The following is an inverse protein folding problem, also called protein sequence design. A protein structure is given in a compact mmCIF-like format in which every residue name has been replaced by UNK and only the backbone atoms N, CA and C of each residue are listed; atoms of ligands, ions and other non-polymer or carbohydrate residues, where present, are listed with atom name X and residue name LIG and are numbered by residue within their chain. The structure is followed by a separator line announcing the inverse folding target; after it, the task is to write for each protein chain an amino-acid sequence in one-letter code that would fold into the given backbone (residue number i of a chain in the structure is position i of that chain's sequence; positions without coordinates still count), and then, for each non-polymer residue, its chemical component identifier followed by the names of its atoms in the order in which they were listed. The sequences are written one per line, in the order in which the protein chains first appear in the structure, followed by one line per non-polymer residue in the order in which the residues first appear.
data_IF_961937952235
#
_entry.id   IF_961937952235
#
_cell.length_a   1.000
_cell.length_b   1.000
_cell.length_c   1.000
_cell.angle_alpha   90.00
_cell.angle_beta   90.00
_cell.angle_gamma   90.00
#
_symmetry.space_group_name_H-M   'P 1'
#
loop_
_entity.id
_entity.type
_entity.pdbx_description
1 polymer ?
#
# COMPACT_ATOMS: atom_id res chain seq x y z
N UNK A 1 -58.30 -33.92 -61.53
CA UNK A 1 -59.51 -33.62 -61.65
C UNK A 1 -59.78 -31.81 -61.68
N UNK A 2 -59.33 -31.58 -63.10
CA UNK A 2 -60.05 -30.27 -63.71
C UNK A 2 -59.77 -29.45 -63.25
N UNK A 3 -59.21 -28.22 -64.19
CA UNK A 3 -59.26 -27.51 -65.12
C UNK A 3 -59.77 -26.59 -65.65
N UNK A 4 -58.73 -25.18 -66.31
CA UNK A 4 -59.35 -24.00 -67.09
C UNK A 4 -59.13 -22.73 -66.39
N UNK A 5 -58.77 -21.66 -66.90
CA UNK A 5 -57.78 -20.71 -67.71
C UNK A 5 -57.67 -19.42 -68.15
N UNK A 6 -56.69 -18.91 -68.26
CA UNK A 6 -56.85 -18.01 -68.93
C UNK A 6 -57.58 -16.61 -69.22
N UNK A 7 -56.91 -15.85 -69.22
CA UNK A 7 -57.12 -15.32 -70.38
C UNK A 7 -56.82 -13.37 -70.02
N UNK A 8 -56.21 -13.05 -70.66
CA UNK A 8 -54.81 -12.34 -71.44
C UNK A 8 -56.06 -10.78 -71.92
N UNK A 9 -55.76 -9.32 -71.46
CA UNK A 9 -55.82 -8.41 -72.32
C UNK A 9 -54.95 -7.27 -72.04
N UNK A 10 -54.30 -6.98 -73.21
CA UNK A 10 -53.35 -5.73 -73.00
C UNK A 10 -53.89 -4.37 -72.91
N UNK A 11 -53.08 -3.12 -72.56
CA UNK A 11 -53.09 -1.96 -73.87
C UNK A 11 -53.38 -0.86 -72.58
N UNK A 12 -51.95 -0.35 -72.43
CA UNK A 12 -51.57 0.96 -73.35
C UNK A 12 -50.77 1.89 -72.19
N UNK A 13 -49.20 2.51 -72.72
CA UNK A 13 -49.25 3.34 -72.05
C UNK A 13 -49.33 4.74 -71.78
N UNK A 14 -49.42 5.28 -71.01
CA UNK A 14 -49.48 6.99 -70.91
C UNK A 14 -47.92 7.29 -69.55
N UNK A 15 -47.06 7.88 -70.54
CA UNK A 15 -45.96 8.28 -69.64
C UNK A 15 -46.09 9.19 -68.75
N UNK A 16 -45.81 8.89 -67.29
CA UNK A 16 -45.63 10.11 -66.20
C UNK A 16 -44.49 10.01 -65.99
N UNK A 17 -43.87 10.73 -65.43
CA UNK A 17 -42.20 11.47 -64.97
C UNK A 17 -42.21 10.81 -63.85
N UNK A 18 -41.38 10.00 -63.52
CA UNK A 18 -41.23 9.63 -61.90
C UNK A 18 -40.16 10.82 -61.79
N UNK A 19 -40.05 11.39 -60.89
CA UNK A 19 -39.53 12.12 -59.80
C UNK A 19 -38.59 11.32 -58.55
N UNK A 20 -37.49 10.90 -58.66
CA UNK A 20 -36.79 10.16 -57.98
C UNK A 20 -36.41 11.02 -57.00
N UNK A 21 -37.00 10.93 -55.82
CA UNK A 21 -36.59 11.45 -54.26
C UNK A 21 -35.52 10.51 -53.77
N UNK A 22 -34.75 11.23 -53.90
CA UNK A 22 -33.11 10.56 -53.26
C UNK A 22 -33.53 10.99 -51.86
N UNK A 23 -33.86 10.37 -51.31
CA UNK A 23 -34.04 9.89 -49.34
C UNK A 23 -32.53 9.58 -49.00
N UNK A 24 -31.71 10.61 -49.06
CA UNK A 24 -29.89 10.50 -48.31
C UNK A 24 -30.53 10.01 -46.64
N UNK A 25 -30.74 9.03 -46.53
CA UNK A 25 -30.24 8.51 -44.63
C UNK A 25 -29.03 9.46 -44.22
N UNK A 26 -29.23 10.15 -43.77
CA UNK A 26 -27.74 10.70 -43.18
C UNK A 26 -27.99 10.05 -41.52
N UNK A 27 -27.05 8.75 -41.42
CA UNK A 27 -27.01 7.86 -40.99
C UNK A 27 -25.89 8.99 -39.77
N UNK A 28 -26.24 9.26 -38.69
CA UNK A 28 -25.29 10.25 -37.80
C UNK A 28 -25.20 8.26 -36.77
N UNK A 29 -23.63 8.33 -37.26
CA UNK A 29 -23.33 7.67 -36.36
C UNK A 29 -22.71 8.73 -35.06
N UNK A 30 -23.56 9.03 -34.28
CA UNK A 30 -23.31 8.98 -32.93
C UNK A 30 -22.04 8.76 -32.14
N UNK A 31 -20.70 8.84 -32.45
CA UNK A 31 -19.90 8.10 -31.57
C UNK A 31 -19.82 8.41 -30.68
N UNK A 32 -20.50 7.82 -29.34
CA UNK A 32 -20.47 7.94 -27.93
C UNK A 32 -19.31 8.16 -27.66
N UNK A 33 -18.52 9.27 -27.79
CA UNK A 33 -17.35 9.07 -27.08
C UNK A 33 -17.80 9.22 -25.21
N UNK A 34 -18.13 8.05 -24.96
CA UNK A 34 -17.88 7.53 -23.66
C UNK A 34 -16.68 7.19 -23.65
N UNK A 35 -15.83 8.49 -23.07
CA UNK A 35 -14.76 8.79 -22.70
C UNK A 35 -14.77 7.65 -21.54
N UNK A 36 -13.72 6.61 -21.48
CA UNK A 36 -13.26 5.85 -20.19
C UNK A 36 -12.97 6.70 -19.35
N UNK A 37 -13.37 7.50 -18.58
CA UNK A 37 -12.74 8.26 -17.54
C UNK A 37 -11.49 7.53 -17.04
N UNK A 38 -10.21 8.64 -17.08
CA UNK A 38 -9.23 7.61 -17.06
C UNK A 38 -9.36 7.61 -15.30
N UNK A 39 -8.73 6.22 -14.87
CA UNK A 39 -8.69 5.53 -13.56
C UNK A 39 -8.44 6.16 -12.42
N UNK A 40 -6.93 6.84 -12.77
CA UNK A 40 -6.50 8.04 -11.78
C UNK A 40 -7.00 9.01 -11.59
N UNK A 41 -7.37 10.15 -12.52
CA UNK A 41 -8.25 11.01 -12.58
C UNK A 41 -9.45 10.67 -11.74
N UNK A 42 -10.12 9.67 -11.78
CA UNK A 42 -11.91 9.19 -11.26
C UNK A 42 -11.03 9.05 -9.24
N UNK A 43 -10.02 8.73 -9.14
CA UNK A 43 -9.40 7.92 -8.05
C UNK A 43 -8.83 9.41 -7.16
N UNK A 44 -8.29 10.32 -8.03
CA UNK A 44 -8.02 11.14 -7.62
C UNK A 44 -9.14 12.38 -6.94
N UNK A 45 -10.82 12.22 -7.99
CA UNK A 45 -11.86 12.93 -7.64
C UNK A 45 -12.26 12.19 -6.53
N UNK A 46 -12.08 11.58 -5.93
CA UNK A 46 -12.46 10.49 -4.90
C UNK A 46 -11.64 11.10 -3.61
N UNK A 47 -10.85 10.50 -3.97
CA UNK A 47 -9.85 11.37 -2.82
C UNK A 47 -10.13 12.82 -2.27
N UNK A 48 -10.19 13.68 -3.58
CA UNK A 48 -10.35 14.79 -3.17
C UNK A 48 -11.36 15.41 -1.93
N UNK A 49 -12.66 14.50 -2.49
CA UNK A 49 -13.75 14.45 -1.23
C UNK A 49 -13.58 13.58 0.12
N UNK A 50 -13.00 12.62 -0.24
CA UNK A 50 -12.42 11.62 0.91
C UNK A 50 -11.95 12.62 2.27
N UNK A 51 -10.66 13.22 1.57
CA UNK A 51 -9.72 13.36 2.39
C UNK A 51 -10.03 15.03 2.50
N UNK A 52 -11.35 15.94 1.91
CA UNK A 52 -11.71 16.66 2.43
C UNK A 52 -12.59 16.72 3.71
N UNK A 53 -13.28 15.32 3.62
CA UNK A 53 -14.25 15.10 5.19
C UNK A 53 -12.92 14.82 6.29
N UNK A 54 -11.78 14.08 5.67
CA UNK A 54 -11.06 13.72 7.16
C UNK A 54 -10.69 14.82 7.90
N UNK A 55 -10.41 16.43 6.97
CA UNK A 55 -9.63 17.30 7.10
C UNK A 55 -10.66 18.19 8.05
N UNK A 56 -11.77 18.25 7.60
CA UNK A 56 -12.91 18.99 8.60
C UNK A 56 -12.80 18.13 9.96
N UNK A 57 -12.92 16.77 9.81
CA UNK A 57 -12.98 15.94 11.29
C UNK A 57 -11.38 16.31 11.75
N UNK A 58 -10.68 16.03 11.61
CA UNK A 58 -8.78 16.18 11.88
C UNK A 58 -8.53 17.91 12.69
N UNK A 59 -9.01 18.62 11.63
CA UNK A 59 -9.18 20.23 12.19
C UNK A 59 -10.18 20.76 13.19
N UNK A 60 -11.12 19.88 13.50
CA UNK A 60 -12.58 20.25 14.08
C UNK A 60 -11.73 20.56 15.44
N UNK A 61 -11.36 21.68 16.33
CA UNK A 61 -11.26 21.85 17.27
C UNK A 61 -9.99 22.54 17.60
N UNK A 62 -9.21 22.59 18.79
CA UNK A 62 -8.35 23.54 19.25
C UNK A 62 -7.07 23.24 18.48
N UNK A 63 -6.61 21.77 18.65
CA UNK A 63 -5.45 20.74 17.62
C UNK A 63 -5.97 19.91 16.81
N UNK A 64 -4.74 19.84 16.03
CA UNK A 64 -5.01 18.77 15.14
C UNK A 64 -4.97 17.22 15.74
N UNK A 65 -5.78 16.90 15.15
CA UNK A 65 -5.85 14.93 15.41
C UNK A 65 -5.68 14.26 14.23
N UNK A 66 -4.86 13.63 14.35
CA UNK A 66 -4.46 12.21 13.46
C UNK A 66 -5.25 11.49 12.87
N UNK A 67 -6.06 11.01 11.89
CA UNK A 67 -7.04 9.42 11.60
C UNK A 67 -6.59 8.78 11.33
N UNK A 68 -6.65 7.64 11.92
CA UNK A 68 -6.27 6.05 11.58
C UNK A 68 -6.89 5.51 10.88
N UNK A 69 -8.41 5.44 11.40
CA UNK A 69 -9.06 4.40 10.83
C UNK A 69 -10.91 5.10 11.15
N UNK A 70 -11.77 4.05 10.68
CA UNK A 70 -13.18 4.49 11.03
C UNK A 70 -13.81 3.08 11.38
N UNK A 71 -14.74 3.56 12.56
CA UNK A 71 -15.16 1.95 13.04
C UNK A 71 -16.30 2.50 14.15
N UNK A 72 -17.54 1.76 13.86
CA UNK A 72 -18.53 1.71 14.38
C UNK A 72 -19.48 3.30 14.62
N UNK A 73 -19.27 3.97 13.09
CA UNK A 73 -19.59 5.39 12.46
C UNK A 73 -18.76 6.56 13.21
N UNK A 74 -17.57 6.11 13.78
CA UNK A 74 -16.76 7.18 14.34
C UNK A 74 -15.53 7.24 13.95
N UNK A 75 -14.71 8.07 13.41
CA UNK A 75 -12.94 8.53 13.14
C UNK A 75 -12.56 8.21 14.24
N UNK A 76 -11.44 7.12 14.27
CA UNK A 76 -11.00 7.06 15.43
C UNK A 76 -9.13 7.94 15.13
N UNK A 77 -8.84 8.75 16.73
CA UNK A 77 -7.37 9.92 16.23
C UNK A 77 -6.51 8.66 17.03
N UNK A 78 -5.23 8.75 16.41
CA UNK A 78 -4.05 8.64 17.13
C UNK A 78 -3.74 9.66 17.83
N UNK A 79 -2.42 8.94 19.00
CA UNK A 79 -1.22 10.08 19.16
C UNK A 79 -0.22 9.95 18.26
N UNK A 80 0.79 11.21 18.40
CA UNK A 80 1.76 11.49 17.30
C UNK A 80 2.52 10.64 17.37
N UNK A 81 2.94 9.58 18.39
CA UNK A 81 3.81 8.71 18.61
C UNK A 81 3.27 7.50 18.49
N UNK A 82 1.91 7.33 17.57
CA UNK A 82 1.69 6.12 16.79
C UNK A 82 2.27 5.62 16.15
N UNK A 83 2.51 4.35 15.23
CA UNK A 83 3.54 4.26 14.31
C UNK A 83 2.37 4.56 12.88
N UNK A 84 1.14 4.92 13.22
CA UNK A 84 0.43 5.16 11.84
C UNK A 84 0.42 6.65 11.57
N UNK A 85 1.19 7.72 12.60
CA UNK A 85 0.81 8.58 12.46
C UNK A 85 1.40 9.84 11.80
N UNK A 86 2.47 9.06 10.99
CA UNK A 86 3.03 9.81 9.19
C UNK A 86 2.27 9.89 8.11
N UNK A 87 1.20 8.82 7.97
CA UNK A 87 0.55 8.18 7.01
C UNK A 87 -0.52 9.22 6.40
N UNK A 88 -0.90 10.01 7.46
CA UNK A 88 -2.12 11.04 7.11
C UNK A 88 -1.03 12.23 6.63
N UNK A 89 -0.56 12.99 7.20
CA UNK A 89 0.21 13.71 6.61
C UNK A 89 0.77 13.60 5.11
N UNK A 90 2.07 12.29 5.15
CA UNK A 90 1.87 11.74 3.87
C UNK A 90 1.09 11.39 2.64
N UNK A 91 -0.26 11.43 2.80
CA UNK A 91 -1.11 11.25 1.98
C UNK A 91 -1.61 12.52 1.33
N UNK A 92 -1.82 13.64 2.12
CA UNK A 92 -1.92 15.01 1.90
C UNK A 92 -0.80 15.60 0.81
N UNK A 93 0.44 14.86 0.89
CA UNK A 93 1.94 15.19 0.38
C UNK A 93 1.22 15.17 -0.99
N UNK A 94 1.02 13.29 -1.10
CA UNK A 94 0.64 12.41 -2.01
C UNK A 94 -0.63 13.49 -3.04
N UNK A 95 -1.33 13.76 -2.11
CA UNK A 95 -2.77 14.84 -3.01
C UNK A 95 -2.18 15.99 -3.77
N UNK A 96 -1.04 16.86 -3.21
CA UNK A 96 -0.39 17.58 -3.55
C UNK A 96 0.57 17.38 -4.94
N UNK A 97 1.60 16.28 -4.84
CA UNK A 97 1.74 15.70 -5.80
C UNK A 97 0.86 15.45 -6.94
N UNK A 98 -0.37 14.70 -6.66
CA UNK A 98 -0.71 14.31 -7.46
C UNK A 98 -1.97 15.43 -8.38
N UNK A 99 -2.23 16.61 -7.52
CA UNK A 99 -3.55 17.45 -8.16
C UNK A 99 -2.71 19.19 -8.68
N UNK A 100 -1.17 19.46 -7.41
CA UNK A 100 -0.55 20.40 -7.75
C UNK A 100 -1.14 21.79 -6.95
N UNK A 101 -2.49 21.21 -6.55
CA UNK A 101 -2.82 22.19 -5.90
C UNK A 101 -2.72 22.32 -3.98
N UNK A 102 -1.92 23.47 -3.62
CA UNK A 102 -1.43 24.38 -2.97
C UNK A 102 -1.85 24.58 -1.46
N UNK A 103 -3.72 23.93 -1.90
CA UNK A 103 -3.92 23.43 -0.67
C UNK A 103 -3.48 22.66 0.20
N UNK A 104 -3.65 21.87 -0.62
CA UNK A 104 -2.89 20.59 -0.15
C UNK A 104 -1.73 20.10 0.74
N UNK A 105 -0.54 21.33 0.44
CA UNK A 105 0.73 20.92 0.52
C UNK A 105 0.61 21.89 1.81
N UNK A 106 -0.33 23.00 1.87
CA UNK A 106 -0.92 23.58 2.98
C UNK A 106 -1.04 23.04 4.57
N UNK A 107 -1.72 22.12 4.28
CA UNK A 107 -2.43 20.60 4.91
C UNK A 107 -1.02 19.80 5.67
N UNK A 108 -1.12 19.33 4.38
CA UNK A 108 0.24 18.11 4.53
C UNK A 108 1.14 19.01 5.53
N UNK A 109 1.62 19.94 5.13
CA UNK A 109 2.97 20.63 6.49
C UNK A 109 2.14 20.79 7.67
N UNK A 110 1.05 21.70 8.21
CA UNK A 110 0.32 21.22 8.98
C UNK A 110 0.66 20.11 10.05
N UNK A 111 -0.42 18.81 9.49
CA UNK A 111 -0.05 17.49 9.77
C UNK A 111 1.49 17.24 9.90
N UNK A 112 2.17 17.20 9.25
CA UNK A 112 3.58 17.06 9.16
C UNK A 112 4.23 17.88 10.61
N UNK A 113 3.91 18.75 10.93
CA UNK A 113 4.43 19.44 12.07
C UNK A 113 4.55 19.31 13.34
N UNK A 114 3.46 18.71 13.65
CA UNK A 114 2.47 18.18 15.04
C UNK A 114 3.47 16.84 15.30
N UNK A 115 4.24 16.20 14.26
CA UNK A 115 5.31 15.59 14.45
C UNK A 115 6.52 15.47 14.54
N UNK A 116 6.95 16.82 14.95
CA UNK A 116 8.59 17.22 14.86
C UNK A 116 9.19 16.50 16.44
N UNK A 117 8.77 16.55 17.05
CA UNK A 117 9.00 15.65 18.23
C UNK A 117 9.84 14.02 18.08
N UNK A 118 8.52 13.72 17.53
CA UNK A 118 9.11 12.03 16.93
C UNK A 118 10.42 12.14 16.55
N UNK A 119 11.10 12.56 16.03
CA UNK A 119 12.65 13.06 15.66
C UNK A 119 13.69 12.37 17.19
N UNK A 120 13.14 12.14 18.25
CA UNK A 120 13.82 12.07 18.75
C UNK A 120 13.44 10.50 19.85
N UNK A 121 12.39 10.20 19.27
CA UNK A 121 11.60 8.75 19.56
C UNK A 121 12.71 7.90 19.43
N UNK A 122 13.04 7.05 20.39
CA UNK A 122 13.93 5.28 20.51
C UNK A 122 13.22 4.17 21.42
N UNK A 123 12.12 4.01 21.20
CA UNK A 123 11.49 3.01 22.04
C UNK A 123 10.65 2.11 21.29
N UNK A 124 10.34 2.23 19.89
CA UNK A 124 9.85 1.64 18.77
C UNK A 124 10.79 1.74 17.46
N UNK A 125 10.90 0.93 16.33
CA UNK A 125 11.38 1.26 15.27
C UNK A 125 10.34 2.01 14.09
N UNK A 126 9.22 2.47 14.21
CA UNK A 126 8.49 2.95 13.16
C UNK A 126 8.66 3.98 12.69
N UNK A 127 9.62 4.60 13.38
CA UNK A 127 10.07 6.27 13.70
C UNK A 127 10.48 6.15 12.21
N UNK A 128 10.98 5.57 11.12
CA UNK A 128 11.00 5.66 9.98
C UNK A 128 10.15 5.30 9.03
N UNK A 129 8.77 5.01 9.06
CA UNK A 129 7.55 5.13 8.52
C UNK A 129 7.31 6.69 8.77
N UNK A 130 6.86 6.92 10.24
CA UNK A 130 6.48 8.07 10.53
C UNK A 130 6.78 9.43 10.11
N UNK A 131 7.87 9.68 9.66
CA UNK A 131 9.06 10.84 9.30
C UNK A 131 9.01 10.86 8.33
N UNK A 132 10.15 9.86 7.47
CA UNK A 132 9.61 9.93 6.53
C UNK A 132 8.18 10.18 5.28
N UNK A 133 7.47 9.54 5.65
CA UNK A 133 6.56 9.50 5.01
C UNK A 133 5.83 11.10 5.10
N UNK A 134 6.27 11.15 6.14
CA UNK A 134 5.38 12.91 6.38
C UNK A 134 6.64 14.18 5.99
N UNK A 135 7.72 14.10 6.42
CA UNK A 135 8.91 15.20 6.98
C UNK A 135 9.76 14.94 5.30
N UNK A 136 9.58 13.33 4.74
CA UNK A 136 10.65 13.02 3.76
C UNK A 136 9.54 13.39 2.56
N UNK A 137 8.35 13.27 2.26
CA UNK A 137 7.82 13.98 1.05
C UNK A 137 7.19 15.09 0.94
N UNK A 138 7.75 16.26 2.44
CA UNK A 138 7.51 17.49 2.58
C UNK A 138 9.27 18.07 2.10
N UNK A 139 10.03 17.60 2.12
CA UNK A 139 11.56 17.54 2.30
C UNK A 139 11.33 17.47 0.55
N UNK A 140 11.33 16.57 -0.15
CA UNK A 140 10.98 16.48 -1.04
C UNK A 140 10.73 17.55 -2.69
N UNK A 141 8.99 17.65 -1.84
CA UNK A 141 8.16 18.30 -2.52
C UNK A 141 8.50 20.16 -2.62
N UNK A 142 8.83 20.16 -1.24
CA UNK A 142 8.93 21.48 -1.16
C UNK A 142 9.90 22.40 -0.19
N UNK A 143 11.10 21.32 -0.09
CA UNK A 143 12.67 22.06 0.56
C UNK A 143 12.17 23.00 1.55
N UNK A 144 11.33 22.18 2.47
CA UNK A 144 10.87 23.26 3.55
C UNK A 144 12.45 23.27 4.95
N UNK A 145 12.31 24.86 5.13
CA UNK A 145 13.50 24.81 6.28
C UNK A 145 13.98 23.75 7.44
N UNK A 146 14.51 23.11 7.33
CA UNK A 146 14.60 22.25 9.19
C UNK A 146 13.95 20.65 9.03
N UNK A 147 13.40 20.12 7.60
CA UNK A 147 13.40 19.30 7.40
C UNK A 147 14.10 18.35 7.39
N UNK A 148 15.43 18.84 6.85
CA UNK A 148 16.61 17.89 6.64
C UNK A 148 17.30 17.29 7.83
N UNK A 149 17.04 18.37 8.96
CA UNK A 149 17.54 18.28 10.32
C UNK A 149 16.45 17.16 11.06
N UNK A 150 15.35 17.41 11.13
CA UNK A 150 14.53 16.37 11.46
C UNK A 150 14.34 14.95 11.30
N UNK A 151 14.87 14.71 9.82
CA UNK A 151 15.21 13.54 9.41
C UNK A 151 16.65 13.13 9.71
N UNK A 152 17.80 13.92 9.85
CA UNK A 152 19.06 13.18 10.48
C UNK A 152 19.16 12.37 11.92
N UNK A 153 18.11 13.81 12.83
CA UNK A 153 17.81 13.17 14.19
C UNK A 153 16.65 11.78 14.22
N UNK A 154 15.83 11.75 13.11
CA UNK A 154 15.33 10.47 13.18
C UNK A 154 15.82 9.43 13.18
N UNK A 155 16.96 9.57 11.87
CA UNK A 155 17.88 8.39 11.66
C UNK A 155 18.58 8.23 12.91
N UNK A 156 19.34 9.30 13.70
CA UNK A 156 19.91 9.39 14.58
C UNK A 156 19.55 8.36 15.85
N UNK A 157 17.94 8.75 16.06
CA UNK A 157 17.43 7.74 17.04
C UNK A 157 16.98 6.20 16.78
N UNK A 158 16.47 5.99 15.17
CA UNK A 158 16.13 4.76 14.78
C UNK A 158 17.73 4.10 14.97
N UNK A 159 19.01 4.74 14.52
CA UNK A 159 20.19 3.83 14.65
C UNK A 159 20.66 3.50 16.02
N UNK A 160 19.93 3.93 17.00
CA UNK A 160 20.23 3.60 18.59
C UNK A 160 19.62 1.94 18.84
N UNK A 161 19.05 1.79 17.98
CA UNK A 161 18.30 0.22 18.22
C UNK A 161 18.87 -0.63 17.03
N UNK A 162 20.19 -0.52 16.96
CA UNK A 162 20.80 -1.16 16.34
C UNK A 162 21.75 -2.44 17.09
N UNK A 163 21.57 -3.61 16.91
CA UNK A 163 22.37 -4.71 17.62
C UNK A 163 23.61 -5.47 16.67
N UNK A 164 24.54 -4.63 17.06
CA UNK A 164 25.99 -4.69 16.14
C UNK A 164 26.38 -6.59 16.18
N UNK A 165 26.08 -7.39 17.15
CA UNK A 165 26.30 -8.78 16.91
C UNK A 165 25.03 -9.33 16.35
N UNK A 166 23.67 -9.10 16.10
CA UNK A 166 22.84 -9.51 15.34
C UNK A 166 22.51 -8.89 14.00
N UNK A 167 23.45 -7.29 13.49
CA UNK A 167 22.99 -7.16 12.38
C UNK A 167 21.86 -6.47 12.47
N UNK A 168 21.04 -6.15 13.25
CA UNK A 168 19.91 -6.00 13.42
C UNK A 168 19.28 -4.87 13.96
N UNK A 169 18.32 -4.04 13.39
CA UNK A 169 17.46 -2.76 14.02
C UNK A 169 16.56 -3.59 14.79
N UNK A 170 16.42 -3.47 16.60
CA UNK A 170 15.42 -4.12 17.02
C UNK A 170 14.02 -3.53 17.04
N UNK A 171 13.01 -4.09 16.70
CA UNK A 171 11.80 -3.80 16.43
C UNK A 171 11.04 -2.92 17.67
N UNK A 172 10.93 -3.33 18.61
CA UNK A 172 9.79 -3.23 19.90
C UNK A 172 11.22 -3.73 20.95
N UNK A 173 10.54 -2.83 22.14
CA UNK A 173 11.49 -3.08 23.67
C UNK A 173 10.88 -3.94 24.18
N UNK A 174 11.45 -5.11 25.41
CA UNK A 174 11.19 -5.86 25.71
C UNK A 174 11.52 -5.55 26.86
N UNK A 175 9.67 -5.26 27.72
CA UNK A 175 9.54 -4.43 29.00
C UNK A 175 9.17 -6.09 29.76
N UNK A 176 10.01 -6.59 30.94
CA UNK A 176 8.84 -7.38 32.05
C UNK A 176 7.88 -6.83 32.27
N UNK A 177 7.42 -8.00 32.35
CA UNK A 177 5.23 -8.14 31.86
C UNK A 177 4.69 -7.85 30.59
N UNK A 178 5.86 -6.96 29.80
CA UNK A 178 4.93 -6.73 28.59
C UNK A 178 4.89 -7.49 28.28
N UNK A 179 3.68 -7.40 26.98
CA UNK A 179 3.21 -8.29 26.11
C UNK A 179 4.43 -9.43 24.61
N UNK A 180 5.35 -8.37 24.87
CA UNK A 180 6.68 -9.27 24.37
C UNK A 180 7.41 -10.01 25.15
N UNK A 181 7.63 -10.08 26.37
CA UNK A 181 8.34 -10.46 27.65
C UNK A 181 7.36 -12.01 27.43
N UNK A 182 6.43 -11.62 28.04
CA UNK A 182 5.28 -12.84 27.78
C UNK A 182 4.90 -13.71 26.86
N UNK A 183 5.52 -13.12 26.07
CA UNK A 183 5.62 -14.64 24.31
C UNK A 183 6.89 -14.91 24.52
N UNK A 184 8.03 -14.71 26.01
CA UNK A 184 9.72 -14.94 25.51
C UNK A 184 10.33 -14.48 24.45
N UNK A 185 9.98 -13.38 24.30
CA UNK A 185 11.03 -12.59 23.30
C UNK A 185 12.33 -11.68 23.93
N UNK A 186 13.50 -11.79 23.01
CA UNK A 186 14.26 -10.88 23.76
C UNK A 186 14.50 -9.82 23.00
N UNK A 187 14.98 -9.80 21.78
CA UNK A 187 14.98 -8.87 20.49
C UNK A 187 14.29 -9.31 19.47
N UNK A 188 13.15 -8.98 19.51
CA UNK A 188 12.25 -9.05 18.22
C UNK A 188 12.31 -8.26 17.33
N UNK A 189 12.09 -8.57 16.09
CA UNK A 189 12.52 -8.05 14.31
C UNK A 189 11.61 -8.54 13.70
N UNK A 190 10.50 -7.66 13.26
CA UNK A 190 9.70 -7.47 12.61
C UNK A 190 9.75 -7.18 10.91
N UNK A 191 9.45 -8.33 10.07
CA UNK A 191 9.70 -7.98 8.41
C UNK A 191 9.45 -6.14 7.83
N UNK A 192 8.56 -5.74 8.76
CA UNK A 192 7.87 -4.58 8.71
C UNK A 192 8.96 -3.04 8.45
N UNK A 193 9.96 -3.86 9.73
CA UNK A 193 11.29 -2.96 9.51
C UNK A 193 11.74 -2.91 8.66
N UNK A 194 12.15 -3.44 7.55
CA UNK A 194 12.53 -3.28 5.97
C UNK A 194 11.93 -1.53 5.68
N UNK A 195 10.93 -1.56 6.22
CA UNK A 195 10.11 0.01 5.25
C UNK A 195 10.83 1.31 5.92
N UNK A 196 11.99 1.08 7.53
CA UNK A 196 12.17 2.05 7.87
C UNK A 196 13.75 1.83 7.71
N UNK A 197 14.53 1.46 6.32
CA UNK A 197 15.51 1.83 6.07
C UNK A 197 15.91 2.61 4.95
N UNK A 198 14.83 3.06 4.50
CA UNK A 198 14.40 3.78 3.32
C UNK A 198 15.14 5.63 4.39
N UNK A 199 14.39 5.79 5.04
CA UNK A 199 15.36 6.96 6.03
C UNK A 199 16.87 6.84 5.91
N UNK A 200 17.19 5.76 6.16
CA UNK A 200 18.57 5.67 6.58
C UNK A 200 19.33 5.30 5.71
N UNK A 201 18.26 5.33 4.36
CA UNK A 201 19.36 5.18 3.40
C UNK A 201 19.75 6.71 2.49
N UNK A 202 18.39 7.50 2.96
CA UNK A 202 18.43 8.42 2.44
C UNK A 202 18.91 10.03 3.37
N UNK A 203 19.24 9.75 4.61
CA UNK A 203 20.09 10.12 5.08
C UNK A 203 21.42 10.10 4.94
N UNK A 204 22.14 8.59 4.71
CA UNK A 204 23.69 8.72 4.07
C UNK A 204 23.98 9.48 3.53
N UNK A 205 22.72 9.68 2.27
CA UNK A 205 22.67 10.31 0.61
C UNK A 205 22.86 11.83 1.23
N UNK A 206 22.21 12.06 1.92
CA UNK A 206 21.62 13.62 2.15
C UNK A 206 23.16 14.03 2.64
N UNK A 207 23.87 13.16 3.55
CA UNK A 207 24.88 13.89 4.79
C UNK A 207 26.10 13.21 4.35
N UNK A 208 26.49 12.39 3.63
CA UNK A 208 27.75 11.58 3.43
C UNK A 208 28.15 10.49 4.11
N UNK A 209 27.47 10.83 5.35
CA UNK A 209 27.34 9.68 6.57
C UNK A 209 27.49 8.22 5.93
N UNK A 210 28.41 7.19 5.98
CA UNK A 210 28.09 5.86 5.78
C UNK A 210 27.21 4.75 6.62
N UNK A 211 27.58 5.50 8.04
CA UNK A 211 27.22 4.64 9.25
C UNK A 211 25.67 3.95 9.09
N UNK A 212 24.38 5.48 8.42
CA UNK A 212 23.17 5.29 8.49
C UNK A 212 22.63 3.76 7.14
N UNK A 213 23.60 3.64 6.33
CA UNK A 213 23.31 3.11 5.07
C UNK A 213 24.43 1.41 5.75
N UNK A 214 25.31 1.77 6.34
CA UNK A 214 25.94 0.70 6.65
C UNK A 214 24.87 -0.21 7.48
N UNK A 215 23.96 0.13 8.38
CA UNK A 215 23.24 0.11 9.40
C UNK A 215 22.24 -0.38 8.34
N UNK A 216 21.83 0.16 7.40
CA UNK A 216 20.20 -0.43 6.46
C UNK A 216 21.10 -1.35 5.79
N UNK A 217 21.42 -1.69 5.14
CA UNK A 217 22.10 -3.02 4.64
C UNK A 217 22.75 -4.00 5.31
N UNK A 218 23.12 -3.85 6.92
CA UNK A 218 23.54 -5.22 7.58
C UNK A 218 21.95 -5.32 7.95
N UNK A 219 21.01 -4.76 8.00
CA UNK A 219 19.24 -5.10 8.22
C UNK A 219 19.07 -6.45 7.37
N UNK A 220 18.91 -5.53 6.04
CA UNK A 220 18.42 -5.72 4.88
C UNK A 220 19.74 -7.16 4.50
N UNK A 221 20.69 -7.23 4.82
CA UNK A 221 20.95 -8.65 4.70
C UNK A 221 20.72 -9.73 5.86
N UNK A 222 20.63 -9.65 6.86
CA UNK A 222 20.20 -10.01 7.83
C UNK A 222 18.65 -10.77 7.51
N UNK A 223 17.74 -9.73 7.00
CA UNK A 223 16.76 -9.86 7.26
C UNK A 223 16.77 -11.03 5.84
N UNK A 224 17.34 -10.77 4.53
CA UNK A 224 17.22 -12.08 3.48
C UNK A 224 17.62 -13.44 3.94
N UNK A 225 18.81 -12.99 5.08
CA UNK A 225 19.00 -14.82 5.33
C UNK A 225 17.95 -15.27 6.51
N UNK A 226 17.10 -14.89 7.27
CA UNK A 226 16.78 -15.00 8.38
C UNK A 226 15.01 -15.14 8.17
N UNK A 227 14.42 -14.21 7.47
CA UNK A 227 13.12 -14.14 7.45
C UNK A 227 12.12 -15.10 6.37
N UNK A 228 12.90 -15.52 5.54
CA UNK A 228 12.43 -16.38 4.60
C UNK A 228 12.18 -17.68 4.86
N UNK A 229 11.12 -18.29 4.26
CA UNK A 229 10.74 -19.74 4.17
C UNK A 229 11.64 -20.38 2.63
N UNK A 230 11.85 -21.39 2.65
CA UNK A 230 12.09 -22.31 1.43
C UNK A 230 11.25 -21.83 0.15
N UNK A 231 9.88 -21.59 0.11
CA UNK A 231 9.14 -20.99 -1.02
C UNK A 231 9.37 -19.36 -1.21
N UNK A 232 10.03 -18.59 -0.39
CA UNK A 232 10.35 -17.12 0.08
C UNK A 232 8.90 -16.64 0.44
N UNK A 233 7.90 -17.36 1.29
CA UNK A 233 7.02 -16.57 1.96
C UNK A 233 7.97 -15.73 3.22
N UNK A 234 7.24 -14.94 4.21
CA UNK A 234 8.30 -14.60 5.34
C UNK A 234 7.61 -14.66 6.14
N UNK A 235 8.31 -15.26 7.41
CA UNK A 235 7.46 -14.82 8.97
C UNK A 235 7.83 -13.80 9.66
N UNK A 236 6.87 -13.75 10.22
CA UNK A 236 6.41 -11.69 10.19
C UNK A 236 7.49 -11.26 11.61
N UNK A 237 7.64 -12.24 12.78
CA UNK A 237 9.10 -12.27 13.55
C UNK A 237 10.15 -12.99 13.89
N UNK A 238 11.17 -12.17 13.51
CA UNK A 238 12.46 -13.62 14.13
C UNK A 238 13.24 -12.68 15.35
N UNK A 239 12.91 -13.77 16.27
CA UNK A 239 13.50 -13.31 17.86
C UNK A 239 14.83 -13.56 17.71
N UNK A 240 15.78 -12.85 18.11
CA UNK A 240 17.48 -12.66 18.66
C UNK A 240 17.73 -12.79 19.93
N UNK A 241 18.65 -13.87 19.80
CA UNK A 241 19.78 -12.92 21.17
C UNK A 241 20.71 -12.06 20.69
N UNK A 242 20.33 -11.20 21.20
CA UNK A 242 21.54 -9.14 21.06
C UNK A 242 22.76 -9.58 21.78
N UNK A 243 22.95 -10.94 22.46
CA UNK A 243 24.41 -10.85 23.08
C UNK A 243 25.26 -11.83 22.22
N UNK A 244 24.42 -12.99 21.68
CA UNK A 244 25.07 -13.73 20.52
C UNK A 244 24.88 -13.45 18.91
N UNK A 245 23.59 -12.74 18.78
CA UNK A 245 23.68 -12.63 17.25
C UNK A 245 22.69 -13.92 16.74
N UNK A 246 22.44 -14.98 17.72
CA UNK A 246 22.12 -16.20 17.02
C UNK A 246 20.15 -15.92 16.94
N UNK A 247 19.23 -16.66 16.46
CA UNK A 247 18.37 -17.07 16.13
C UNK A 247 17.77 -17.46 17.11
N UNK A 248 16.52 -17.31 17.81
CA UNK A 248 15.95 -18.25 19.16
C UNK A 248 14.89 -18.95 18.37
N UNK A 249 14.13 -17.78 17.76
CA UNK A 249 13.09 -18.61 16.87
C UNK A 249 12.19 -17.71 15.65
N UNK A 250 11.37 -18.22 15.10
CA UNK A 250 10.72 -17.41 14.32
C UNK A 250 9.12 -17.81 14.14
N UNK A 251 8.39 -16.53 14.18
CA UNK A 251 6.97 -16.37 14.39
C UNK A 251 6.34 -15.76 14.22
N UNK A 252 4.76 -15.45 14.96
CA UNK A 252 4.44 -14.33 14.71
C UNK A 252 3.51 -13.17 15.81
N UNK A 253 3.42 -12.48 15.26
CA UNK A 253 2.28 -11.68 16.14
C UNK A 253 1.11 -11.13 15.40
N UNK A 254 0.95 -10.82 14.45
CA UNK A 254 -0.33 -10.30 13.83
C UNK A 254 -0.78 -11.58 12.51
N UNK A 255 -0.23 -12.42 12.34
CA UNK A 255 -0.88 -13.98 11.74
C UNK A 255 -1.23 -14.81 12.49
N UNK A 256 -1.72 -15.73 11.72
CA UNK A 256 -3.05 -16.41 12.95
C UNK A 256 -2.13 -17.24 13.25
N UNK A 257 -1.29 -17.95 13.01
CA UNK A 257 -0.22 -18.94 13.83
C UNK A 257 1.44 -18.42 13.77
N UNK A 258 2.21 -19.08 14.29
CA UNK A 258 3.40 -18.90 14.42
C UNK A 258 4.39 -19.28 12.43
N UNK A 259 3.76 -20.45 12.22
CA UNK A 259 3.88 -20.59 10.64
C UNK A 259 3.06 -20.30 9.45
N UNK A 260 1.95 -19.63 10.32
CA UNK A 260 0.88 -18.77 9.12
C UNK A 260 2.14 -17.37 7.73
N UNK A 261 1.30 -17.30 7.09
CA UNK A 261 1.72 -16.41 5.82
C UNK A 261 0.97 -15.08 6.08
N UNK A 262 1.26 -14.52 7.02
CA UNK A 262 0.56 -13.31 7.11
C UNK A 262 0.91 -11.79 6.03
N UNK A 263 -0.67 -11.64 5.35
CA UNK A 263 -0.34 -10.93 4.05
C UNK A 263 0.24 -9.64 4.38
N UNK A 264 -0.13 -8.86 4.81
CA UNK A 264 1.04 -7.69 4.82
C UNK A 264 2.21 -7.95 5.33
N UNK A 265 2.40 -8.91 6.08
CA UNK A 265 4.35 -9.10 5.86
C UNK A 265 4.79 -9.72 4.72
N UNK A 266 4.21 -10.34 3.51
CA UNK A 266 4.62 -10.46 2.61
C UNK A 266 4.85 -8.92 1.74
N UNK A 267 3.82 -7.98 1.79
CA UNK A 267 3.68 -6.89 1.24
C UNK A 267 4.64 -5.99 1.59
N UNK A 268 5.28 -5.90 3.11
CA UNK A 268 6.19 -5.01 3.29
C UNK A 268 7.86 -5.55 2.59
N UNK A 269 7.27 -7.00 2.63
CA UNK A 269 8.71 -7.75 2.23
C UNK A 269 9.12 -7.12 0.58
N UNK A 270 8.18 -7.30 0.05
CA UNK A 270 8.04 -6.91 -1.62
C UNK A 270 8.63 -5.69 -1.63
N UNK A 271 7.95 -4.72 -0.94
CA UNK A 271 8.39 -3.03 -1.07
C UNK A 271 9.82 -2.76 -0.47
N UNK A 272 9.89 -3.47 0.98
CA UNK A 272 11.16 -2.77 1.35
C UNK A 272 12.45 -3.59 0.58
N UNK A 273 12.86 -5.00 0.14
CA UNK A 273 13.70 -4.89 -0.97
C UNK A 273 13.58 -4.05 -2.29
N UNK A 274 12.54 -4.10 -2.48
CA UNK A 274 12.33 -3.12 -4.13
C UNK A 274 13.29 -1.44 -3.61
N UNK A 275 12.42 -0.65 -2.08
CA UNK A 275 13.70 -0.07 -1.84
C UNK A 275 15.14 -0.18 -1.23
N UNK A 276 15.71 -1.09 -0.85
CA UNK A 276 16.70 -1.76 -0.54
C UNK A 276 17.81 -1.88 -2.06
N UNK A 277 16.63 -2.17 -3.18
CA UNK A 277 17.70 -2.35 -4.81
C UNK A 277 17.55 -1.04 -5.00
N UNK A 278 16.86 -0.26 -4.80
CA UNK A 278 16.58 1.48 -5.09
C UNK A 278 17.89 1.80 -4.57
N UNK A 279 18.47 1.79 -3.65
CA UNK A 279 19.53 2.94 -2.73
C UNK A 279 20.83 1.87 -3.39
N UNK A 280 20.86 0.97 -3.19
CA UNK A 280 22.00 -0.19 -3.40
C UNK A 280 22.79 -0.59 -4.66
N UNK A 281 21.65 -0.92 -5.25
CA UNK A 281 22.03 -1.84 -6.74
C UNK A 281 22.14 -3.13 -6.33
N UNK A 282 22.37 -3.82 -5.60
CA UNK A 282 22.58 -5.57 -4.93
C UNK A 282 21.37 -5.69 -6.29
N UNK A 283 22.25 -6.74 -6.81
CA UNK A 283 21.00 -7.91 -7.52
C UNK A 283 20.64 -8.80 -6.12
N UNK A 284 21.08 -9.11 -5.44
CA UNK A 284 20.63 -9.86 -4.19
C UNK A 284 19.82 -9.58 -3.97
N UNK A 285 18.99 -8.71 -3.51
CA UNK A 285 17.82 -7.63 -3.13
C UNK A 285 16.51 -7.38 -4.21
N UNK A 286 17.04 -7.46 -5.39
CA UNK A 286 15.89 -7.33 -6.68
C UNK A 286 15.56 -8.46 -6.64
N UNK A 287 16.51 -9.79 -6.65
CA UNK A 287 16.22 -10.72 -6.68
C UNK A 287 15.27 -11.30 -5.26
N UNK A 288 15.38 -11.02 -4.67
CA UNK A 288 14.50 -11.22 -3.40
C UNK A 288 13.27 -10.92 -3.47
N UNK A 289 12.97 -9.46 -4.09
CA UNK A 289 11.71 -8.89 -4.69
C UNK A 289 11.20 -9.12 -5.19
N UNK A 290 11.45 -9.75 -6.57
CA UNK A 290 11.15 -10.73 -7.63
C UNK A 290 10.69 -12.06 -7.20
N UNK A 291 11.39 -12.91 -6.19
CA UNK A 291 11.12 -14.26 -5.74
C UNK A 291 9.89 -14.21 -4.76
N UNK A 292 9.68 -13.01 -3.73
CA UNK A 292 8.12 -12.71 -3.15
C UNK A 292 6.88 -12.63 -4.13
N UNK A 293 7.39 -11.60 -5.62
CA UNK A 293 6.42 -11.59 -6.31
C UNK A 293 6.10 -13.04 -7.23
N UNK A 294 6.84 -13.68 -7.46
CA UNK A 294 6.44 -15.31 -7.72
C UNK A 294 6.12 -16.25 -6.54
N UNK A 295 5.93 -15.79 -5.52
CA UNK A 295 5.51 -16.32 -4.49
C UNK A 295 4.11 -16.02 -4.46
N UNK A 296 3.79 -14.35 -4.65
CA UNK A 296 2.31 -14.13 -4.47
C UNK A 296 1.63 -14.42 -6.11
N UNK A 297 1.79 -14.29 -7.18
CA UNK A 297 1.43 -14.38 -8.44
C UNK A 297 1.35 -15.39 -9.05
N UNK A 298 2.72 -16.36 -8.71
CA UNK A 298 3.15 -17.74 -10.03
C UNK A 298 2.96 -19.03 -9.26
N UNK A 299 3.31 -18.99 -7.92
CA UNK A 299 3.37 -20.17 -6.83
C UNK A 299 2.10 -20.58 -6.51
N UNK A 300 1.41 -21.28 -6.63
CA UNK A 300 -0.01 -22.04 -6.52
C UNK A 300 -1.17 -20.61 -6.53
N UNK A 301 -2.27 -20.88 -6.36
CA UNK A 301 -3.63 -20.18 -6.44
C UNK A 301 -3.52 -18.99 -4.80
N UNK A 302 -2.11 -18.28 -4.69
CA UNK A 302 -2.33 -17.34 -3.01
C UNK A 302 -3.06 -16.63 -2.86
N UNK A 303 -2.98 -16.04 -4.29
CA UNK A 303 -3.62 -14.33 -4.40
C UNK A 303 -4.86 -14.55 -5.37
N UNK A 304 -6.32 -14.07 -4.49
CA UNK A 304 -7.40 -14.53 -4.74
C UNK A 304 -7.55 -13.73 -6.45
N UNK A 305 -8.02 -13.68 -7.43
CA UNK A 305 -8.82 -13.43 -8.33
C UNK A 305 -8.80 -11.50 -8.65
N UNK A 306 -9.00 -11.21 -7.76
CA UNK A 306 -9.07 -10.13 -7.86
C UNK A 306 -7.61 -8.95 -7.44
N UNK A 307 -6.81 -10.05 -6.66
CA UNK A 307 -5.46 -9.71 -6.54
C UNK A 307 -5.40 -8.97 -5.01
N UNK A 308 -6.57 -9.10 -4.44
CA UNK A 308 -6.81 -8.13 -2.60
C UNK A 308 -6.70 -9.29 -1.96
N UNK A 309 -5.28 -9.77 -1.27
CA UNK A 309 -5.36 -11.07 -0.35
C UNK A 309 -6.38 -11.16 0.78
N UNK A 310 -6.42 -12.21 1.46
CA UNK A 310 -7.17 -12.36 2.52
C UNK A 310 -5.98 -12.22 3.55
N UNK A 311 -6.32 -11.39 4.73
CA UNK A 311 -5.38 -10.89 5.68
C UNK A 311 -4.34 -12.01 6.39
N UNK A 312 -4.62 -12.71 5.92
CA UNK A 312 -3.49 -14.60 6.35
C UNK A 312 -3.90 -15.39 5.28
N UNK A 313 -2.60 -15.96 4.32
CA UNK A 313 -2.79 -17.05 3.22
C UNK A 313 -3.00 -18.35 3.99
N UNK A 314 -3.06 -18.73 4.85
CA UNK A 314 -3.21 -19.68 5.50
C UNK A 314 -4.38 -19.80 6.60
N UNK A 315 -5.02 -18.88 6.86
CA UNK A 315 -6.45 -18.91 7.43
C UNK A 315 -7.50 -19.83 6.85
N UNK A 316 -6.92 -20.66 6.30
CA UNK A 316 -8.20 -21.68 5.97
C UNK A 316 -7.88 -23.05 6.80
N UNK A 317 -6.36 -22.90 6.75
CA UNK A 317 -5.55 -24.43 7.51
C UNK A 317 -5.45 -24.20 8.91
N UNK A 318 -4.91 -22.55 9.57
CA UNK A 318 -5.12 -22.88 11.01
C UNK A 318 -6.14 -22.60 11.24
N UNK A 319 -7.23 -22.22 10.66
CA UNK A 319 -8.62 -22.05 11.81
C UNK A 319 -9.18 -22.95 12.79
N UNK A 320 -9.02 -24.01 11.87
CA UNK A 320 -9.63 -25.46 12.71
C UNK A 320 -8.24 -25.42 14.00
N UNK A 321 -7.57 -25.06 14.14
CA UNK A 321 -6.73 -25.14 15.54
C UNK A 321 -7.10 -23.91 16.40
N UNK A 322 -7.61 -22.61 16.34
CA UNK A 322 -8.12 -21.83 16.82
C UNK A 322 -9.05 -22.33 18.12
N UNK A 323 -9.47 -21.57 19.01
CA UNK A 323 -9.83 -22.26 20.15
C UNK A 323 -11.79 -22.01 20.01
N UNK A 324 -11.68 -20.70 19.46
CA UNK A 324 -13.12 -20.49 18.89
C UNK A 324 -13.47 -21.13 17.63
N UNK A 325 -14.58 -21.88 17.77
CA UNK A 325 -15.35 -22.97 16.60
C UNK A 325 -15.73 -22.33 15.16
N UNK A 326 -16.08 -20.90 15.54
CA UNK A 326 -15.97 -20.26 14.18
C UNK A 326 -15.45 -19.03 13.98
N UNK A 327 -14.15 -19.39 13.80
CA UNK A 327 -13.49 -18.33 14.04
C UNK A 327 -13.12 -18.84 12.48
N UNK A 328 -13.45 -19.20 11.35
CA UNK A 328 -13.24 -19.55 9.93
C UNK A 328 -14.08 -18.81 9.71
N UNK A 329 -15.56 -18.85 10.01
CA UNK A 329 -16.65 -18.27 9.36
C UNK A 329 -16.78 -16.50 10.19
N UNK A 330 -15.75 -16.14 11.22
CA UNK A 330 -15.62 -14.98 11.09
C UNK A 330 -14.44 -14.17 10.50
N UNK A 331 -13.67 -14.81 10.33
CA UNK A 331 -11.93 -14.32 9.77
C UNK A 331 -11.89 -14.32 8.61
N UNK A 332 -11.94 -15.77 8.08
CA UNK A 332 -11.49 -16.56 7.00
C UNK A 332 -11.97 -16.35 5.87
N UNK A 333 -12.63 -14.82 5.59
CA UNK A 333 -13.18 -14.20 3.76
C UNK A 333 -12.26 -12.81 4.19
N UNK A 334 -11.59 -12.91 5.38
CA UNK A 334 -11.83 -11.26 5.54
C UNK A 334 -9.95 -10.60 4.50
N UNK A 335 -10.63 -9.52 3.94
CA UNK A 335 -9.65 -8.74 2.75
C UNK A 335 -8.64 -7.97 3.69
N UNK A 336 -7.73 -7.85 2.81
CA UNK A 336 -6.43 -7.16 3.36
C UNK A 336 -6.22 -5.97 2.03
N UNK A 337 -7.19 -4.90 1.80
CA UNK A 337 -7.04 -4.00 1.09
C UNK A 337 -5.48 -2.80 1.29
N UNK A 338 -5.06 -2.88 2.62
CA UNK A 338 -3.68 -2.71 3.02
C UNK A 338 -2.24 -2.90 2.36
N UNK A 339 -2.63 -4.35 2.32
CA UNK A 339 -1.59 -4.78 1.58
C UNK A 339 -1.29 -5.16 0.19
N UNK A 340 -3.03 -5.08 -0.48
CA UNK A 340 -2.84 -4.85 -1.82
C UNK A 340 -2.11 -3.60 -2.36
N UNK A 341 -2.77 -2.74 -1.59
CA UNK A 341 -1.78 -1.07 -2.18
C UNK A 341 -0.44 -1.41 -1.93
N UNK A 342 0.21 -1.89 -0.73
CA UNK A 342 1.65 -1.62 -0.56
C UNK A 342 2.12 -2.61 -1.44
N UNK A 343 1.59 -4.32 -2.63
CA UNK A 343 2.15 -4.87 -3.05
C UNK A 343 1.91 -4.07 -4.80
N UNK A 344 0.58 -3.21 -4.46
CA UNK A 344 0.54 -2.42 -6.47
C UNK A 344 1.61 -1.58 -5.79
N UNK A 345 2.28 -0.44 -5.05
CA UNK A 345 2.56 0.31 -4.91
C UNK A 345 4.42 -0.14 -5.31
N UNK A 346 4.92 -1.32 -4.83
CA UNK A 346 6.26 -1.69 -4.87
C UNK A 346 5.98 -2.73 -6.15
N UNK A 347 5.24 -2.98 -7.06
CA UNK A 347 5.12 -3.57 -8.47
C UNK A 347 5.60 -2.83 -9.20
N UNK A 348 4.75 -1.67 -9.07
CA UNK A 348 5.49 -0.59 -10.24
C UNK A 348 6.62 0.11 -10.16
N UNK A 349 7.17 0.06 -8.99
CA UNK A 349 8.72 0.27 -8.70
C UNK A 349 9.55 -0.70 -9.56
N UNK A 350 9.17 -1.90 -9.34
CA UNK A 350 9.91 -3.36 -10.03
C UNK A 350 9.57 -3.23 -11.18
N UNK A 351 8.14 -2.86 -11.83
CA UNK A 351 8.26 -3.07 -13.08
C UNK A 351 9.43 -1.78 -13.52
N UNK A 352 9.49 -0.59 -13.11
CA UNK A 352 10.46 0.16 -13.66
C UNK A 352 11.90 0.05 -13.57
N UNK A 353 12.22 -1.10 -12.64
CA UNK A 353 13.85 -1.23 -12.45
C UNK A 353 13.96 -2.66 -13.13
N UNK A 354 12.83 -3.50 -14.33
CA UNK A 354 13.38 -4.49 -14.42
C UNK A 354 12.45 -4.86 -15.86
N UNK A 355 11.75 -3.38 -16.50
CA UNK A 355 11.19 -3.54 -17.43
C UNK A 355 9.97 -5.09 -17.63
N UNK A 356 9.93 -5.34 -16.90
CA UNK A 356 9.06 -6.67 -17.48
C UNK A 356 7.69 -6.24 -16.98
N UNK A 357 7.35 -6.41 -18.11
CA UNK A 357 5.33 -6.30 -17.80
C UNK A 357 4.48 -6.75 -17.11
N UNK A 358 5.30 -8.30 -16.64
CA UNK A 358 4.41 -8.97 -15.55
C UNK A 358 4.00 -8.58 -14.80
N UNK A 359 4.79 -7.51 -13.57
CA UNK A 359 5.06 -6.64 -13.12
C UNK A 359 3.85 -5.33 -12.49
N UNK A 360 3.70 -4.90 -13.93
CA UNK A 360 2.66 -3.75 -13.99
C UNK A 360 1.77 -4.28 -14.40
N UNK A 361 1.34 -5.27 -14.91
CA UNK A 361 0.33 -6.24 -15.25
C UNK A 361 -0.56 -6.55 -13.95
N UNK A 362 0.33 -6.99 -13.00
CA UNK A 362 -0.45 -7.17 -11.78
C UNK A 362 -0.78 -5.85 -10.66
N UNK A 363 0.11 -5.14 -10.95
CA UNK A 363 -0.05 -3.95 -10.44
C UNK A 363 -1.10 -2.99 -10.70
N UNK A 364 -1.49 -3.00 -12.29
CA UNK A 364 -2.89 -2.42 -13.05
C UNK A 364 -3.65 -2.89 -12.61
N UNK A 365 -4.36 -4.49 -12.24
CA UNK A 365 -4.88 -4.89 -12.29
C UNK A 365 -5.78 -4.84 -10.19
N UNK A 366 -4.37 -4.70 -9.51
CA UNK A 366 -4.57 -4.50 -8.30
C UNK A 366 -5.50 -3.17 -8.12
N UNK A 367 -4.96 -1.60 -8.94
CA UNK A 367 -5.84 -0.91 -9.23
C UNK A 367 -6.94 -0.54 -9.39
N UNK A 368 -7.33 -1.36 -10.48
CA UNK A 368 -8.61 -1.97 -11.15
C UNK A 368 -9.43 -2.58 -9.67
N UNK A 369 -8.82 -3.58 -9.06
CA UNK A 369 -9.93 -3.75 -7.90
C UNK A 369 -10.01 -2.90 -6.84
N UNK A 370 -8.81 -2.18 -6.66
CA UNK A 370 -9.00 -0.96 -5.37
C UNK A 370 -9.96 -0.37 -5.51
N UNK A 371 -9.72 0.55 -7.03
CA UNK A 371 -10.77 1.55 -7.83
C UNK A 371 -12.15 0.90 -7.67
N UNK A 372 -12.55 -0.36 -7.47
CA UNK A 372 -13.84 -0.59 -7.55
C UNK A 372 -14.74 -0.69 -6.64
N UNK A 373 -16.14 -0.35 -6.42
CA UNK A 373 -17.27 -0.18 -5.24
C UNK A 373 -16.68 -1.03 -4.56
N UNK A 374 -16.00 -2.12 -4.69
CA UNK A 374 -16.13 -3.79 -3.33
C UNK A 374 -15.11 -2.69 -2.39
N UNK A 375 -13.99 -2.18 -2.84
CA UNK A 375 -13.01 -1.75 -1.99
C UNK A 375 -13.11 -0.06 -1.81
N UNK A 376 -12.77 0.59 -2.92
CA UNK A 376 -13.08 2.00 -2.80
C UNK A 376 -14.58 2.68 -2.48
N UNK A 377 -14.42 3.35 -1.38
CA UNK A 377 -15.78 3.71 -0.62
C UNK A 377 -16.20 4.95 -2.20
N UNK A 378 -17.52 4.83 -1.92
CA UNK A 378 -18.76 6.15 -2.33
C UNK A 378 -18.21 7.50 -1.73
N UNK A 379 -17.89 8.47 -2.31
CA UNK A 379 -17.69 9.87 -1.84
C UNK A 379 -18.74 10.14 -0.80
N UNK A 380 -17.81 10.89 0.07
CA UNK A 380 -18.74 11.53 1.50
C UNK A 380 -19.29 9.82 2.86
N UNK A 381 -18.95 9.17 2.03
CA UNK A 381 -18.83 7.69 3.10
C UNK A 381 -17.53 6.90 3.98
N UNK A 382 -17.77 6.64 4.67
CA UNK A 382 -16.51 5.25 5.20
C UNK A 382 -15.66 6.36 6.33
N UNK A 383 -16.47 7.43 6.87
CA UNK A 383 -15.65 8.48 7.17
C UNK A 383 -14.50 9.52 6.59
N UNK A 384 -14.66 9.64 5.37
CA UNK A 384 -13.44 9.99 4.43
C UNK A 384 -12.02 9.32 3.80
N UNK A 385 -12.13 8.11 4.34
CA UNK A 385 -11.08 7.28 4.41
C UNK A 385 -11.56 6.93 2.38
N UNK A 386 -10.43 6.54 2.02
CA UNK A 386 -10.81 6.07 0.29
C UNK A 386 -11.08 4.58 0.29
N UNK A 387 -10.06 3.59 0.92
CA UNK A 387 -10.39 2.33 0.86
C UNK A 387 -11.17 1.88 1.79
N UNK A 388 -11.61 0.48 2.02
CA UNK A 388 -12.38 -0.09 2.75
C UNK A 388 -11.84 -1.68 2.68
N UNK A 389 -11.90 -2.48 4.34
CA UNK A 389 -11.59 -3.39 3.96
C UNK A 389 -10.29 -4.06 3.83
N UNK A 390 -9.45 -3.15 4.98
CA UNK A 390 -8.10 -3.29 5.51
C UNK A 390 -8.30 -4.04 7.27
N UNK A 391 -6.82 -4.75 7.57
CA UNK A 391 -7.06 -5.39 8.50
C UNK A 391 -5.66 -4.85 9.40
N UNK A 392 -5.69 -4.35 10.85
CA UNK A 392 -4.71 -3.90 10.93
C UNK A 392 -3.71 -4.82 12.36
N UNK A 393 -4.87 -6.34 13.22
CA UNK A 393 -4.42 -7.39 13.59
C UNK A 393 -5.31 -7.86 14.35
N UNK A 394 -5.97 -9.10 13.90
CA UNK A 394 -6.71 -10.14 14.07
C UNK A 394 -6.71 -10.40 15.95
N UNK A 395 -5.52 -11.10 15.75
CA UNK A 395 -5.02 -11.97 16.90
C UNK A 395 -5.31 -11.13 18.33
N UNK A 396 -5.02 -9.33 18.23
CA UNK A 396 -5.05 -8.35 18.87
C UNK A 396 -6.49 -7.82 18.81
N UNK A 397 -7.60 -8.15 18.11
CA UNK A 397 -8.58 -8.06 18.09
C UNK A 397 -8.97 -5.82 17.68
N UNK A 398 -7.88 -5.76 16.84
CA UNK A 398 -7.39 -4.53 16.07
C UNK A 398 -7.78 -3.98 14.94
N UNK A 399 -8.65 -3.09 14.76
CA UNK A 399 -8.89 -2.54 13.30
C UNK A 399 -9.23 -3.82 12.15
N UNK A 400 -10.13 -4.81 12.20
CA UNK A 400 -10.75 -5.68 11.56
C UNK A 400 -11.88 -5.21 10.57
N UNK A 401 -11.53 -5.45 9.54
CA UNK A 401 -12.35 -5.15 8.25
C UNK A 401 -12.74 -3.38 8.03
N UNK A 402 -11.95 -2.33 8.21
CA UNK A 402 -12.01 -1.23 8.90
C UNK A 402 -11.40 -0.74 7.58
N UNK A 403 -11.49 0.66 7.22
CA UNK A 403 -10.66 1.31 6.43
C UNK A 403 -9.57 1.89 7.59
N UNK A 404 -8.16 2.06 6.86
CA UNK A 404 -6.88 2.14 7.62
C UNK A 404 -5.66 3.24 6.72
N UNK A 405 -5.37 4.68 7.22
CA UNK A 405 -4.51 5.82 6.71
C UNK A 405 -3.45 5.21 5.95
N UNK A 406 -2.97 4.22 6.43
CA UNK A 406 -1.58 3.61 5.56
C UNK A 406 -2.32 2.98 4.10
N UNK A 407 -3.67 2.05 4.16
CA UNK A 407 -3.84 2.00 2.88
C UNK A 407 -4.36 2.85 1.95
N UNK A 408 -4.72 4.35 2.42
CA UNK A 408 -4.74 5.27 1.45
C UNK A 408 -3.56 5.97 0.93
N UNK A 409 -2.81 6.02 2.09
CA UNK A 409 -1.36 6.01 1.69
C UNK A 409 -0.82 5.42 0.04
N UNK A 410 -0.58 4.47 0.43
CA UNK A 410 -0.24 3.65 -0.50
C UNK A 410 -0.67 3.27 -1.70
N UNK A 411 -2.21 3.72 -1.23
CA UNK A 411 -3.14 3.49 -2.47
C UNK A 411 -3.11 4.98 -3.61
N UNK A 412 -2.56 6.25 -3.29
CA UNK A 412 -2.09 7.21 -3.51
C UNK A 412 -0.79 7.69 -4.20
N UNK A 413 0.18 6.62 -3.64
CA UNK A 413 1.35 6.58 -3.68
C UNK A 413 1.84 5.64 -5.39
N UNK A 414 0.73 4.32 -5.25
CA UNK A 414 0.61 3.39 -6.48
C UNK A 414 0.07 4.17 -7.55
N UNK A 415 -1.07 5.06 -7.42
CA UNK A 415 -1.69 6.31 -8.49
C UNK A 415 -0.12 6.67 -9.23
N UNK A 416 0.09 8.23 -8.15
CA UNK A 416 1.05 8.47 -8.50
C UNK A 416 1.99 7.43 -9.17
N UNK A 417 2.74 6.49 -8.79
CA UNK A 417 4.04 5.62 -9.72
C UNK A 417 3.50 5.42 -11.18
N UNK A 418 2.06 5.12 -11.11
CA UNK A 418 1.07 4.49 -12.13
C UNK A 418 1.38 5.63 -13.27
N UNK A 419 0.92 6.68 -13.00
CA UNK A 419 1.19 8.22 -13.52
C UNK A 419 2.55 8.63 -14.47
N UNK A 420 3.08 8.59 -13.25
CA UNK A 420 4.86 8.69 -13.64
C UNK A 420 5.33 7.62 -14.74
N UNK A 421 5.10 6.37 -14.48
CA UNK A 421 5.28 5.30 -15.81
C UNK A 421 4.95 5.28 -17.02
N UNK A 422 3.41 5.80 -17.06
CA UNK A 422 2.60 6.26 -18.38
C UNK A 422 3.17 7.45 -18.93
N UNK A 423 3.81 8.31 -18.08
CA UNK A 423 4.09 9.63 -18.70
C UNK A 423 5.91 9.56 -18.98
N UNK A 424 5.99 8.27 -18.50
CA UNK A 424 7.57 7.68 -19.31
C UNK A 424 8.79 8.40 -17.85
N UNK A 425 8.11 8.62 -16.57
CA UNK A 425 8.99 9.62 -15.68
C UNK A 425 9.28 8.09 -15.06
N UNK A 426 10.88 8.07 -14.06
CA UNK A 426 10.32 7.19 -13.04
C UNK A 426 9.83 7.41 -12.01
N UNK A 427 9.17 6.28 -10.95
CA UNK A 427 7.95 6.08 -10.40
C UNK A 427 8.61 6.86 -9.20
N UNK A 428 10.01 6.75 -8.82
CA UNK A 428 10.16 6.91 -7.54
C UNK A 428 11.79 8.33 -7.89
N UNK A 429 11.86 9.08 -7.44
CA UNK A 429 13.26 10.26 -7.61
C UNK A 429 14.41 9.37 -6.32
#
# INVERSE_FOLDING_TARGET
MNIYSTNIYSMNMHSMKLRTFVIAFVSIVAIGCTGRRDIISENIHNAEIQLGHLLEASEAGDTLRIPSTYKDGEIQFVPTDDWVSGFFAGTLWYMYELTGDEKWAEHAQRHTEILHDIQYLKWHHDVGFMVYDSYGNGLRLKHLPGYDTVLVNTARSLSTRFRPKAGILQSWNVVNNGWQSLRGWKCPVIIDNMMNLELLFKVSEMTGDPTYRNIAISHADKTLENHYRDDFSTYHVVDYDDETGAIRRRCTAQGIADESRWARGQAWSIYGFTVAYRFTKDERYLQRAKDVANYLFVTEDNMPEDLVPLWDFDVEEFSAQMPESDYFEKYGQIRDASSAAIICSALYELYWDTKDEFYKAKADKIVESLSSPAYRAQPGTNGGFILMHSVGSIPHGSSIDVPLNYADYYFLEALLRKRKIEEGIAPVE
#
